data_IF_772251985387
#
_entry.id   IF_772251985387
#
_cell.length_a   1.000
_cell.length_b   1.000
_cell.length_c   1.000
_cell.angle_alpha   90.00
_cell.angle_beta   90.00
_cell.angle_gamma   90.00
#
_symmetry.space_group_name_H-M   'P 1'
#
loop_
_entity.id
_entity.type
_entity.pdbx_description
1 polymer ?
#
# COMPACT_ATOMS: atom_id res chain seq x y z
N UNK A 1 29.31 24.56 23.73
CA UNK A 1 29.01 23.37 24.02
C UNK A 1 29.60 22.09 23.23
N UNK A 2 30.53 21.37 24.13
CA UNK A 2 30.84 20.00 23.11
C UNK A 2 29.31 19.17 22.75
N UNK A 3 29.68 18.85 21.95
CA UNK A 3 29.06 17.51 21.54
C UNK A 3 28.87 16.11 22.53
N UNK A 4 27.57 16.00 23.61
CA UNK A 4 27.33 14.90 24.14
C UNK A 4 26.61 13.78 23.60
N UNK A 5 26.64 13.53 22.07
CA UNK A 5 26.09 12.42 21.76
C UNK A 5 27.23 11.85 21.11
N UNK A 6 28.60 12.33 20.61
CA UNK A 6 29.72 11.82 20.15
C UNK A 6 31.07 11.92 20.67
N UNK A 7 31.43 10.44 21.39
CA UNK A 7 33.24 10.72 21.48
C UNK A 7 33.95 11.27 20.91
N UNK A 8 34.33 12.72 21.11
CA UNK A 8 35.31 13.53 20.58
C UNK A 8 35.00 15.13 20.50
N UNK A 9 33.76 15.41 20.79
CA UNK A 9 33.83 17.08 21.55
C UNK A 9 33.49 17.58 20.78
N UNK A 10 33.94 17.76 19.66
CA UNK A 10 34.66 19.45 18.89
C UNK A 10 33.57 20.14 17.47
N UNK A 11 32.10 19.37 17.71
CA UNK A 11 31.36 19.85 16.88
C UNK A 11 30.10 20.84 16.96
N UNK A 12 29.66 21.46 16.08
CA UNK A 12 28.62 22.45 15.83
C UNK A 12 27.21 21.38 16.68
N UNK A 13 26.53 22.12 17.74
CA UNK A 13 25.21 21.55 17.98
C UNK A 13 24.17 22.32 17.73
N UNK A 14 23.02 21.80 17.12
CA UNK A 14 21.69 22.87 16.99
C UNK A 14 20.73 22.56 18.54
N UNK A 15 20.58 23.73 18.79
CA UNK A 15 19.48 23.99 20.04
C UNK A 15 18.01 24.30 19.23
N UNK A 16 16.99 23.75 19.78
CA UNK A 16 15.52 23.78 19.76
C UNK A 16 14.62 23.55 20.41
N UNK A 17 14.10 24.95 20.89
CA UNK A 17 12.95 24.85 21.91
C UNK A 17 11.26 24.94 21.60
N UNK A 18 11.23 23.28 22.07
CA UNK A 18 9.82 22.92 21.45
C UNK A 18 8.26 23.03 22.53
N UNK A 19 7.08 22.92 22.03
CA UNK A 19 6.18 23.30 22.50
C UNK A 19 5.46 22.52 22.68
N UNK A 20 4.16 21.96 23.34
CA UNK A 20 3.62 21.05 22.77
C UNK A 20 2.10 21.49 21.93
N UNK A 21 1.81 21.03 20.56
CA UNK A 21 0.52 21.14 19.76
C UNK A 21 0.04 20.01 19.20
N UNK A 22 0.04 19.18 20.66
CA UNK A 22 -1.31 17.95 20.46
C UNK A 22 -2.83 18.58 20.42
N UNK A 23 -3.06 18.05 19.45
CA UNK A 23 -4.70 18.31 19.83
C UNK A 23 -4.98 17.47 21.27
N UNK A 24 -4.94 16.28 21.46
CA UNK A 24 -5.38 15.41 22.49
C UNK A 24 -4.92 15.93 23.86
N UNK A 25 -3.79 16.98 24.37
CA UNK A 25 -3.81 18.29 25.31
C UNK A 25 -4.75 19.12 25.13
N UNK A 26 -4.90 19.72 24.03
CA UNK A 26 -6.17 20.68 24.15
C UNK A 26 -7.68 20.28 24.33
N UNK A 27 -7.79 19.68 23.92
CA UNK A 27 -9.12 18.01 24.31
C UNK A 27 -9.50 18.28 25.92
N UNK A 28 -8.56 17.91 26.02
CA UNK A 28 -8.14 17.40 27.93
C UNK A 28 -8.70 18.90 28.74
N UNK A 29 -8.00 19.81 28.40
CA UNK A 29 -8.00 21.33 29.23
C UNK A 29 -7.60 22.33 28.20
N UNK A 30 -8.32 23.26 28.32
CA UNK A 30 -8.64 24.76 27.99
C UNK A 30 -7.52 25.65 27.95
N UNK A 31 -6.72 25.09 29.27
CA UNK A 31 -5.54 25.85 29.33
C UNK A 31 -4.20 25.04 28.64
N UNK A 32 -3.46 26.08 27.78
CA UNK A 32 -2.23 25.32 27.53
C UNK A 32 -1.60 24.35 27.95
N UNK A 33 -1.13 23.62 27.67
CA UNK A 33 -0.03 22.66 27.78
C UNK A 33 1.66 22.78 28.45
N UNK A 34 1.34 22.84 29.72
CA UNK A 34 2.86 22.72 30.48
C UNK A 34 4.38 22.55 29.95
N UNK A 35 3.80 21.09 28.92
CA UNK A 35 4.85 19.98 28.62
C UNK A 35 5.70 21.18 27.52
N UNK A 36 7.33 21.14 27.96
CA UNK A 36 8.23 21.65 26.99
C UNK A 36 9.48 20.47 26.42
N UNK A 37 10.03 20.93 25.91
CA UNK A 37 10.91 20.15 24.77
C UNK A 37 12.53 20.97 25.07
N UNK A 38 13.52 20.07 25.06
CA UNK A 38 14.76 20.73 24.27
C UNK A 38 15.31 19.78 23.78
N UNK A 39 15.14 20.08 22.08
CA UNK A 39 15.66 19.26 21.18
C UNK A 39 17.03 19.59 20.73
N UNK A 40 18.14 18.97 20.92
CA UNK A 40 19.65 18.93 21.02
C UNK A 40 20.12 18.20 19.37
N UNK A 41 20.89 19.03 17.92
CA UNK A 41 20.57 18.13 17.17
C UNK A 41 22.35 17.93 16.98
N UNK A 42 22.81 16.62 16.51
CA UNK A 42 24.38 16.63 16.11
C UNK A 42 24.37 17.46 14.84
N UNK A 43 24.91 18.09 14.19
CA UNK A 43 24.89 18.63 13.02
C UNK A 43 25.55 17.66 12.01
N UNK A 44 26.40 16.98 12.78
CA UNK A 44 27.79 15.30 11.70
C UNK A 44 26.72 14.39 12.10
N UNK A 45 25.88 13.72 12.49
CA UNK A 45 25.80 12.64 12.90
C UNK A 45 24.39 12.65 12.45
N UNK A 46 23.47 13.75 12.66
CA UNK A 46 22.03 14.28 12.24
C UNK A 46 21.31 13.43 13.66
N UNK A 47 21.89 13.17 14.77
CA UNK A 47 21.32 12.23 16.03
C UNK A 47 20.48 13.73 16.76
N UNK A 48 19.48 13.14 16.90
CA UNK A 48 18.69 14.18 17.93
C UNK A 48 18.39 13.83 19.56
N UNK A 49 19.04 14.44 20.68
CA UNK A 49 18.32 14.25 21.89
C UNK A 49 16.86 15.18 21.99
N UNK A 50 15.94 14.32 22.80
CA UNK A 50 15.26 15.24 23.56
C UNK A 50 15.20 15.57 24.87
N UNK A 51 15.20 16.77 25.83
CA UNK A 51 15.03 16.55 27.16
C UNK A 51 13.58 17.02 27.54
N UNK A 52 12.68 16.85 28.20
CA UNK A 52 11.04 16.86 28.49
C UNK A 52 11.46 17.61 29.67
N UNK A 53 10.59 19.03 29.89
CA UNK A 53 10.11 19.35 31.29
C UNK A 53 9.00 19.70 31.12
N UNK A 54 8.31 19.19 31.99
CA UNK A 54 6.32 18.96 32.75
C UNK A 54 6.01 18.24 32.14
N UNK A 55 5.14 17.80 32.67
CA UNK A 55 3.83 16.78 31.82
C UNK A 55 3.04 17.41 30.48
N UNK A 56 2.53 16.19 29.72
CA UNK A 56 1.35 16.88 29.03
C UNK A 56 0.06 16.36 29.81
N UNK A 57 -0.76 17.35 29.61
CA UNK A 57 -1.97 17.11 30.45
C UNK A 57 -2.93 16.25 30.07
N UNK A 58 -2.55 15.36 28.67
CA UNK A 58 -3.39 13.99 28.43
C UNK A 58 -2.40 13.04 29.19
N UNK A 59 -2.98 12.61 30.17
CA UNK A 59 -1.82 10.99 30.32
C UNK A 59 -1.98 9.73 29.00
N UNK A 60 -1.96 10.27 27.79
CA UNK A 60 -1.16 9.31 26.75
C UNK A 60 0.17 9.42 27.41
N UNK A 61 0.29 8.05 27.91
CA UNK A 61 1.71 8.02 27.57
C UNK A 61 2.36 7.89 26.36
N UNK A 62 3.33 8.40 26.48
CA UNK A 62 4.45 7.99 25.54
C UNK A 62 4.80 7.30 24.10
N UNK A 63 3.21 6.95 23.72
CA UNK A 63 3.36 6.31 22.48
C UNK A 63 3.10 7.61 21.41
N UNK A 64 3.73 7.68 20.61
CA UNK A 64 3.79 8.07 19.42
C UNK A 64 2.64 8.15 18.62
N UNK A 65 1.93 8.83 18.32
CA UNK A 65 0.71 9.71 17.65
C UNK A 65 0.71 7.81 17.04
N UNK A 66 -0.57 6.94 16.88
CA UNK A 66 -1.01 6.17 16.83
C UNK A 66 -0.08 5.04 15.43
N UNK A 67 0.84 4.75 16.09
CA UNK A 67 2.11 4.20 15.48
C UNK A 67 1.19 3.19 14.42
N UNK A 68 1.09 3.30 13.22
CA UNK A 68 0.88 2.64 12.11
C UNK A 68 1.35 1.25 12.19
N UNK A 69 0.23 0.40 12.51
CA UNK A 69 0.42 -0.68 13.24
C UNK A 69 1.40 -1.59 11.83
N UNK A 70 2.49 -0.99 11.96
CA UNK A 70 3.82 -2.37 10.82
C UNK A 70 3.64 -3.55 10.90
N UNK A 71 3.09 -4.06 9.88
CA UNK A 71 4.10 -5.92 9.67
C UNK A 71 5.35 -5.81 10.47
N UNK A 72 5.50 -7.03 11.02
CA UNK A 72 6.87 -7.31 11.59
C UNK A 72 7.55 -8.40 10.36
N UNK A 73 8.92 -8.65 10.97
CA UNK A 73 9.51 -9.60 9.92
C UNK A 73 8.52 -10.93 9.79
N UNK A 74 8.09 -11.26 11.04
CA UNK A 74 7.87 -12.49 11.00
C UNK A 74 6.33 -12.25 10.17
N UNK A 75 5.66 -11.30 10.39
CA UNK A 75 4.11 -11.69 9.94
C UNK A 75 4.68 -11.12 8.65
N UNK A 76 5.28 -10.27 7.93
CA UNK A 76 6.11 -10.35 6.48
C UNK A 76 6.18 -12.00 5.61
N UNK A 77 7.27 -12.75 6.60
CA UNK A 77 7.42 -14.10 6.22
C UNK A 77 6.13 -14.82 5.94
N UNK A 78 5.19 -15.08 6.74
CA UNK A 78 3.68 -15.56 6.75
C UNK A 78 2.67 -14.75 5.49
N UNK A 79 3.19 -13.42 5.32
CA UNK A 79 2.76 -12.63 4.16
C UNK A 79 2.89 -13.36 2.44
N UNK A 80 4.28 -13.29 2.88
CA UNK A 80 4.82 -13.80 1.81
C UNK A 80 4.71 -15.37 0.85
N UNK A 81 4.62 -16.56 2.27
CA UNK A 81 4.03 -17.49 1.79
C UNK A 81 2.50 -17.41 1.37
N UNK A 82 1.68 -16.99 2.04
CA UNK A 82 0.43 -16.67 1.70
C UNK A 82 0.05 -16.11 0.13
N UNK A 83 0.94 -14.82 -0.44
CA UNK A 83 0.88 -14.17 -1.56
C UNK A 83 1.11 -15.62 -2.38
N UNK A 84 2.49 -16.00 -2.39
CA UNK A 84 3.16 -17.40 -3.23
C UNK A 84 1.56 -18.08 -3.73
N UNK A 85 1.03 -18.49 -2.66
CA UNK A 85 -0.04 -19.37 -2.89
C UNK A 85 -1.49 -18.39 -3.46
N UNK A 86 -1.22 -17.23 -3.93
CA UNK A 86 -2.30 -16.25 -4.51
C UNK A 86 -3.46 -15.87 -3.66
N UNK A 87 -3.16 -15.89 -2.48
CA UNK A 87 -4.63 -15.64 -1.23
C UNK A 87 -4.61 -13.99 -1.73
N UNK A 88 -5.82 -13.59 -1.23
CA UNK A 88 -6.35 -12.54 -1.67
C UNK A 88 -5.80 -11.51 -0.14
N UNK A 89 -5.44 -10.10 -0.25
CA UNK A 89 -4.85 -9.72 0.59
C UNK A 89 -5.88 -10.02 1.98
N UNK A 90 -7.50 -9.21 1.96
CA UNK A 90 -8.19 -9.37 3.07
C UNK A 90 -7.87 -11.01 3.82
N UNK A 91 -7.72 -12.03 2.86
CA UNK A 91 -8.20 -14.09 3.47
C UNK A 91 -6.66 -13.63 4.47
N UNK A 92 -5.15 -12.75 3.89
CA UNK A 92 -4.17 -13.19 4.26
C UNK A 92 -4.33 -12.09 5.62
N UNK A 93 -5.12 -11.15 6.26
CA UNK A 93 -5.07 -10.57 6.86
C UNK A 93 -5.89 -11.20 8.33
N UNK A 94 -6.96 -12.15 7.61
CA UNK A 94 -8.11 -12.96 8.62
C UNK A 94 -6.86 -14.18 8.91
N UNK A 95 -5.90 -14.56 7.95
CA UNK A 95 -5.43 -16.05 8.44
C UNK A 95 -4.07 -15.46 9.23
N UNK A 96 -3.83 -13.89 9.33
CA UNK A 96 -2.96 -13.06 10.39
C UNK A 96 -3.29 -13.36 11.69
N UNK A 97 -4.70 -13.25 11.81
CA UNK A 97 -5.00 -12.75 13.05
C UNK A 97 -5.61 -14.05 13.85
N UNK A 98 -5.96 -15.71 13.10
CA UNK A 98 -5.41 -16.96 13.38
C UNK A 98 -3.93 -17.14 14.13
N UNK A 99 -3.31 -16.94 12.76
CA UNK A 99 -1.83 -17.57 13.03
C UNK A 99 -1.03 -16.71 14.58
N UNK A 100 -1.34 -15.48 14.67
CA UNK A 100 -0.59 -14.86 15.83
C UNK A 100 -1.44 -14.71 17.03
N UNK A 101 -2.74 -15.03 16.50
CA UNK A 101 -3.49 -15.25 18.21
C UNK A 101 -4.14 -13.85 18.70
N UNK A 102 -4.07 -12.55 17.54
CA UNK A 102 -3.90 -11.33 17.24
C UNK A 102 -5.79 -10.41 17.05
N UNK A 103 -6.18 -9.76 18.13
CA UNK A 103 -7.34 -9.59 16.97
C UNK A 103 -7.62 -8.61 15.95
N UNK A 104 -8.15 -8.53 15.42
CA UNK A 104 -8.28 -7.92 13.70
C UNK A 104 -7.90 -6.00 14.06
N UNK A 105 -8.72 -5.74 15.33
CA UNK A 105 -8.33 -4.49 16.04
C UNK A 105 -7.10 -4.31 15.99
N UNK A 106 -6.54 -5.10 16.62
CA UNK A 106 -4.57 -4.79 17.29
C UNK A 106 -3.69 -5.21 15.50
N UNK A 107 -4.27 -5.95 14.35
CA UNK A 107 -3.26 -5.98 13.32
C UNK A 107 -3.17 -4.86 12.57
N UNK A 108 -2.49 -4.35 11.54
CA UNK A 108 -1.99 -3.65 10.68
C UNK A 108 -3.36 -3.54 9.64
N UNK A 109 -3.88 -2.68 8.91
CA UNK A 109 -5.07 -1.84 8.65
C UNK A 109 -4.91 -2.46 7.48
N UNK A 110 -5.97 -2.79 6.71
CA UNK A 110 -6.15 -3.86 5.50
C UNK A 110 -5.04 -2.89 4.09
N UNK A 111 -5.44 -1.47 4.27
CA UNK A 111 -4.53 -0.96 3.38
C UNK A 111 -3.01 -1.05 3.58
N UNK A 112 -2.32 -1.58 4.37
CA UNK A 112 -1.11 -1.94 4.79
C UNK A 112 -0.56 -2.94 4.23
N UNK A 113 -1.43 -4.02 4.45
CA UNK A 113 -1.44 -5.62 4.31
C UNK A 113 -1.35 -5.04 2.61
N UNK A 114 -2.35 -4.42 2.14
CA UNK A 114 -2.91 -4.31 0.64
C UNK A 114 -1.29 -4.26 -0.15
N UNK A 115 -0.90 -2.94 0.67
CA UNK A 115 0.48 -2.52 -0.20
C UNK A 115 1.63 -3.57 0.04
N UNK A 116 1.88 -4.05 0.72
CA UNK A 116 3.18 -4.85 1.00
C UNK A 116 3.09 -6.36 -0.12
N UNK A 117 1.49 -7.06 -0.29
CA UNK A 117 0.84 -7.67 -0.70
C UNK A 117 1.66 -7.56 -2.29
N UNK A 118 0.90 -6.40 -2.42
CA UNK A 118 0.96 -5.42 -3.94
C UNK A 118 2.75 -5.87 -4.46
N UNK A 119 3.57 -4.78 -3.64
CA UNK A 119 4.50 -4.54 -3.90
C UNK A 119 5.30 -6.07 -3.88
N UNK A 120 5.25 -7.00 -3.55
CA UNK A 120 6.04 -8.29 -3.11
C UNK A 120 5.69 -9.00 -4.44
N UNK A 121 4.24 -8.96 -4.86
CA UNK A 121 3.85 -9.39 -5.75
C UNK A 121 4.30 -9.35 -6.94
N UNK A 122 4.68 -7.73 -7.07
CA UNK A 122 4.81 -7.31 -8.44
C UNK A 122 6.33 -7.46 -8.77
N UNK A 123 7.34 -7.40 -7.58
CA UNK A 123 8.58 -6.93 -7.56
C UNK A 123 9.57 -8.88 -7.49
N UNK A 124 8.54 -10.03 -7.01
CA UNK A 124 9.26 -11.22 -6.60
C UNK A 124 8.05 -12.28 -7.56
N UNK A 125 6.83 -12.14 -8.26
CA UNK A 125 5.81 -12.92 -8.24
C UNK A 125 6.21 -12.81 -9.67
N UNK A 126 6.61 -11.90 -10.57
CA UNK A 126 6.76 -11.84 -12.09
C UNK A 126 5.35 -11.67 -12.81
N UNK A 127 4.65 -10.87 -11.49
CA UNK A 127 3.36 -10.01 -12.32
C UNK A 127 3.03 -8.98 -12.73
N UNK A 128 4.23 -8.78 -13.89
CA UNK A 128 3.93 -7.96 -14.60
C UNK A 128 2.80 -8.21 -15.27
N UNK A 129 2.26 -6.75 -15.36
CA UNK A 129 0.53 -6.53 -16.34
C UNK A 129 0.74 -7.74 -16.83
N UNK A 130 0.20 -8.63 -17.21
CA UNK A 130 -0.22 -9.85 -18.18
C UNK A 130 -1.16 -9.25 -18.83
N UNK A 131 -1.91 -8.17 -18.64
CA UNK A 131 -2.56 -6.84 -19.61
C UNK A 131 -1.89 -6.96 -20.48
N UNK A 132 -0.91 -6.35 -20.87
CA UNK A 132 -0.28 -5.63 -22.17
C UNK A 132 -0.73 -6.91 -23.14
N UNK A 133 0.13 -8.12 -23.10
CA UNK A 133 -0.02 -9.80 -23.58
C UNK A 133 -1.70 -10.06 -24.00
N UNK A 134 -2.02 -9.77 -22.62
CA UNK A 134 -3.71 -10.17 -23.00
C UNK A 134 -4.40 -9.01 -23.67
N UNK A 135 -4.01 -8.23 -24.18
CA UNK A 135 -4.41 -6.61 -24.93
C UNK A 135 -3.83 -6.91 -26.36
N UNK A 136 -2.68 -7.38 -26.26
CA UNK A 136 -2.12 -8.21 -27.54
C UNK A 136 -2.48 -9.03 -28.54
N UNK A 137 -3.13 -10.29 -27.76
CA UNK A 137 -3.53 -11.53 -28.01
C UNK A 137 -5.07 -11.27 -28.19
N UNK A 138 -6.23 -10.19 -27.61
CA UNK A 138 -7.24 -9.91 -27.91
C UNK A 138 -7.12 -9.20 -28.64
N UNK A 139 -6.28 -8.52 -29.10
CA UNK A 139 -6.49 -7.28 -30.70
C UNK A 139 -6.14 -8.48 -31.90
N UNK A 140 -5.49 -9.16 -31.26
CA UNK A 140 -4.82 -10.48 -32.49
C UNK A 140 -6.08 -11.14 -33.33
N UNK A 141 -6.88 -11.40 -32.00
CA UNK A 141 -8.04 -12.22 -32.01
C UNK A 141 -9.17 -11.55 -32.89
N UNK A 142 -9.26 -10.00 -32.84
CA UNK A 142 -10.53 -8.85 -32.91
C UNK A 142 -11.11 -9.83 -34.59
N UNK A 143 -12.75 -9.34 -34.39
CA UNK A 143 -13.36 -10.03 -35.41
C UNK A 143 -13.17 -9.17 -36.73
N UNK A 144 -12.50 -10.24 -37.82
CA UNK A 144 -12.25 -9.98 -38.74
C UNK A 144 -12.63 -10.72 -39.90
N UNK A 145 -13.24 -10.42 -41.02
CA UNK A 145 -14.34 -10.68 -42.29
C UNK A 145 -13.40 -12.00 -42.88
N UNK A 146 -12.09 -11.67 -42.76
CA UNK A 146 -11.14 -12.63 -43.41
C UNK A 146 -10.95 -13.98 -42.44
N UNK A 147 -11.34 -14.29 -40.63
CA UNK A 147 -10.80 -15.33 -40.29
C UNK A 147 -11.90 -16.42 -40.50
N UNK A 148 -11.37 -17.69 -40.28
CA UNK A 148 -12.41 -18.95 -40.62
C UNK A 148 -13.14 -19.29 -39.76
N UNK A 149 -14.22 -20.29 -40.12
CA UNK A 149 -15.64 -20.06 -39.47
C UNK A 149 -15.44 -20.53 -37.59
N UNK A 150 -14.46 -21.28 -37.49
CA UNK A 150 -14.22 -22.57 -36.02
C UNK A 150 -12.90 -21.45 -35.46
N UNK A 151 -12.55 -20.54 -35.76
CA UNK A 151 -11.29 -19.73 -35.05
C UNK A 151 -12.19 -18.85 -33.60
N UNK A 152 -11.35 -18.66 -33.31
CA UNK A 152 -11.88 -18.05 -31.74
C UNK A 152 -11.87 -16.84 -31.70
N UNK A 153 -12.64 -15.95 -32.27
CA UNK A 153 -12.93 -14.27 -32.10
C UNK A 153 -13.47 -13.66 -30.80
N UNK A 154 -12.66 -12.71 -31.08
CA UNK A 154 -13.09 -11.51 -29.13
C UNK A 154 -13.72 -10.59 -29.85
N UNK A 155 -14.46 -10.23 -28.74
CA UNK A 155 -15.21 -8.42 -28.96
C UNK A 155 -15.39 -8.05 -27.46
N UNK A 156 -15.47 -6.87 -27.41
CA UNK A 156 -14.98 -6.33 -26.34
C UNK A 156 -16.44 -5.25 -26.12
N UNK A 157 -16.66 -4.78 -25.31
CA UNK A 157 -17.53 -3.44 -24.90
C UNK A 157 -17.67 -2.00 -25.93
N UNK A 158 -16.09 -1.52 -26.31
CA UNK A 158 -16.14 -1.10 -26.58
C UNK A 158 -15.09 -1.02 -27.66
N UNK A 159 -14.96 -0.49 -29.03
CA UNK A 159 -13.77 -0.56 -30.23
C UNK A 159 -13.27 1.52 -30.17
N UNK A 160 -11.77 1.27 -30.78
CA UNK A 160 -11.19 2.33 -30.94
C UNK A 160 -11.78 2.50 -32.20
N UNK A 161 -10.65 3.83 -32.47
CA UNK A 161 -11.22 4.58 -33.60
C UNK A 161 -10.77 3.82 -34.97
N UNK A 162 -9.64 2.79 -34.63
CA UNK A 162 -9.45 1.75 -36.21
C UNK A 162 -9.93 0.98 -35.54
N UNK A 163 -11.32 0.76 -35.03
CA UNK A 163 -11.96 -0.54 -35.21
C UNK A 163 -11.67 -1.66 -34.15
N UNK A 164 -10.54 -1.63 -33.72
CA UNK A 164 -9.77 -2.74 -32.73
C UNK A 164 -10.78 -2.67 -31.12
N UNK A 165 -10.53 -3.62 -30.71
CA UNK A 165 -11.20 -4.15 -28.91
C UNK A 165 -10.42 -3.68 -28.22
N UNK A 166 -10.81 -2.33 -27.34
CA UNK A 166 -10.50 -1.44 -26.00
C UNK A 166 -10.72 -2.86 -24.75
N UNK A 167 -9.68 -2.60 -23.98
CA UNK A 167 -9.71 -3.35 -22.77
C UNK A 167 -9.24 -2.40 -21.74
N UNK A 168 -10.33 -2.60 -21.01
CA UNK A 168 -10.56 -1.86 -19.55
C UNK A 168 -9.66 -2.40 -18.76
N UNK A 169 -9.13 -1.26 -17.63
CA UNK A 169 -8.32 -1.60 -16.69
C UNK A 169 -8.59 -2.61 -15.33
N UNK A 170 -10.07 -2.73 -15.37
CA UNK A 170 -11.12 -3.71 -14.47
C UNK A 170 -11.57 -2.61 -13.39
N UNK A 171 -11.39 -1.84 -13.81
CA UNK A 171 -12.10 -0.39 -12.70
C UNK A 171 -13.30 0.16 -12.88
N UNK A 172 -14.34 0.36 -11.87
CA UNK A 172 -15.57 0.68 -12.23
C UNK A 172 -15.78 1.04 -13.78
N UNK A 173 -15.09 2.31 -13.67
CA UNK A 173 -15.10 3.50 -15.15
C UNK A 173 -14.55 2.96 -16.39
N UNK A 174 -13.53 1.72 -16.36
CA UNK A 174 -12.73 1.19 -17.44
C UNK A 174 -13.03 -0.41 -17.57
N UNK A 175 -14.68 -1.19 -17.67
CA UNK A 175 -14.43 -2.72 -16.32
C UNK A 175 -13.33 -3.13 -17.92
N UNK A 176 -13.16 -4.27 -17.53
CA UNK A 176 -12.08 -5.46 -18.41
C UNK A 176 -13.19 -6.39 -18.18
N UNK A 177 -13.65 -6.19 -19.99
CA UNK A 177 -15.00 -7.15 -20.43
C UNK A 177 -14.30 -7.61 -21.71
N UNK A 178 -14.03 -8.76 -21.93
CA UNK A 178 -13.88 -9.40 -22.93
C UNK A 178 -14.22 -11.17 -23.61
N UNK A 179 -16.01 -11.00 -24.59
CA UNK A 179 -16.02 -12.01 -24.86
C UNK A 179 -14.95 -12.73 -26.00
N UNK A 180 -15.52 -14.20 -26.36
CA UNK A 180 -14.69 -14.77 -27.42
C UNK A 180 -16.17 -15.63 -27.73
N UNK A 181 -15.67 -15.83 -29.10
CA UNK A 181 -16.78 -16.77 -29.41
C UNK A 181 -15.80 -17.29 -30.75
N UNK A 182 -16.55 -17.78 -31.93
CA UNK A 182 -16.13 -18.22 -33.25
C UNK A 182 -17.15 -17.71 -33.84
N UNK A 183 -17.06 -17.24 -35.20
CA UNK A 183 -17.57 -16.78 -36.53
C UNK A 183 -19.00 -17.57 -36.83
N UNK A 184 -18.72 -18.69 -36.82
CA UNK A 184 -20.24 -20.03 -36.83
C UNK A 184 -21.23 -19.70 -35.91
N UNK A 185 -20.95 -18.62 -34.74
CA UNK A 185 -22.06 -19.09 -33.90
C UNK A 185 -22.48 -17.33 -34.18
N UNK A 186 -21.63 -16.60 -34.69
CA UNK A 186 -22.37 -14.89 -35.24
C UNK A 186 -22.97 -15.30 -35.91
N UNK A 187 -23.38 -15.75 -37.32
CA UNK A 187 -24.10 -16.17 -37.95
C UNK A 187 -24.75 -17.27 -37.77
N UNK A 188 -26.32 -17.20 -37.46
CA UNK A 188 -27.09 -18.06 -36.85
C UNK A 188 -28.05 -18.19 -38.52
N UNK A 189 -28.65 -18.75 -38.58
CA UNK A 189 -29.44 -18.96 -39.33
C UNK A 189 -30.81 -17.94 -39.84
N UNK A 190 -30.59 -17.17 -40.80
CA UNK A 190 -32.08 -16.22 -40.42
C UNK A 190 -33.40 -16.90 -40.22
#
# INVERSE_FOLDING_TARGET
>A
MACTICPGGDHKMRYRLVECSSASCTDVSPVRCTWRGKMLTCLESERASIFEFGEHNSASSSLPFPVRKKLTQVQKAFCRDLVQNHLRPMRIRHAMARKFATPLEELPALKTVKNFVNHYARTQMENHDRVQDLTKWVREHAYDASKSMTEPVTFTWDLDNAGLPVIGNGSDQKPFLVGITTKARCYGPA
#
